data_IF_957158859907
#
_entry.id   IF_957158859907
#
_cell.length_a   1.000
_cell.length_b   1.000
_cell.length_c   1.000
_cell.angle_alpha   90.00
_cell.angle_beta   90.00
_cell.angle_gamma   90.00
#
_symmetry.space_group_name_H-M   'P 1'
#
loop_
_entity.id
_entity.type
_entity.pdbx_description
1 polymer ?
#
# COMPACT_ATOMS: atom_id res chain seq x y z
N UNK A 1 15.31 22.63 -11.26
CA UNK A 1 14.72 22.72 -11.10
C UNK A 1 15.09 21.85 -10.51
N UNK A 2 14.67 22.34 -11.14
CA UNK A 2 14.51 21.45 -10.60
C UNK A 2 14.39 20.95 -10.60
N UNK A 3 13.97 21.46 -10.73
CA UNK A 3 13.75 20.58 -10.12
C UNK A 3 13.85 19.92 -10.10
N UNK A 4 13.87 20.64 -10.42
CA UNK A 4 13.87 20.14 -9.85
C UNK A 4 13.70 19.45 -10.38
N UNK A 5 14.40 19.41 -10.82
CA UNK A 5 13.88 19.08 -10.56
C UNK A 5 13.96 18.63 -10.88
N UNK A 6 14.37 18.78 -11.23
CA UNK A 6 14.67 18.66 -11.39
C UNK A 6 14.29 17.83 -11.98
N UNK A 7 14.74 18.90 -12.18
CA UNK A 7 14.42 17.74 -12.66
C UNK A 7 15.41 17.36 -13.29
N UNK A 8 15.67 17.11 -12.67
CA UNK A 8 16.41 16.00 -13.30
C UNK A 8 16.07 15.01 -12.65
N UNK A 9 15.55 14.47 -11.49
CA UNK A 9 15.49 13.35 -11.26
C UNK A 9 14.27 12.71 -11.90
N UNK A 10 14.95 11.84 -13.40
CA UNK A 10 14.07 11.28 -14.32
C UNK A 10 14.07 9.69 -13.18
N UNK A 11 15.18 9.29 -12.49
CA UNK A 11 14.79 7.75 -11.68
C UNK A 11 13.78 8.12 -10.82
N UNK A 12 14.04 9.17 -10.03
CA UNK A 12 12.82 8.89 -9.00
C UNK A 12 11.31 9.02 -9.30
N UNK A 13 11.21 9.72 -10.59
CA UNK A 13 9.63 9.90 -11.17
C UNK A 13 9.24 8.82 -11.96
N UNK A 14 10.63 8.03 -12.19
CA UNK A 14 10.08 6.36 -13.03
C UNK A 14 10.01 5.28 -11.83
N UNK A 15 10.33 6.11 -10.42
CA UNK A 15 9.93 4.65 -9.60
C UNK A 15 8.41 4.58 -9.79
N UNK A 16 8.66 2.82 -9.26
CA UNK A 16 6.91 2.50 -10.01
C UNK A 16 6.46 1.69 -8.68
N UNK A 17 5.30 2.40 -8.45
CA UNK A 17 4.54 1.71 -6.99
C UNK A 17 4.69 0.47 -6.97
N UNK A 18 5.29 -0.44 -5.77
CA UNK A 18 5.22 -1.86 -5.64
C UNK A 18 4.91 -2.62 -5.26
N UNK A 19 3.43 -2.22 -5.28
CA UNK A 19 2.07 -3.04 -4.55
C UNK A 19 1.14 -3.50 -5.57
N UNK A 20 0.96 -5.02 -4.83
CA UNK A 20 -0.54 -5.34 -5.34
C UNK A 20 -1.15 -5.29 -4.53
N UNK A 21 -2.53 -5.22 -4.82
CA UNK A 21 -3.25 -5.05 -4.00
C UNK A 21 -4.46 -5.83 -4.38
N UNK A 22 -5.04 -6.61 -3.70
CA UNK A 22 -6.03 -8.08 -4.06
C UNK A 22 -6.92 -8.13 -2.92
N UNK A 23 -8.52 -8.64 -2.88
CA UNK A 23 -9.28 -9.34 -2.63
C UNK A 23 -9.30 -10.49 -2.36
N UNK A 24 -9.09 -11.47 -1.35
CA UNK A 24 -9.22 -12.71 -0.99
C UNK A 24 -10.09 -13.40 -1.92
N UNK A 25 -10.01 -14.19 -2.54
CA UNK A 25 -10.79 -14.42 -4.03
C UNK A 25 -11.36 -16.30 -3.56
N UNK A 26 -10.90 -16.72 -2.42
CA UNK A 26 -11.15 -18.17 -2.54
C UNK A 26 -12.38 -18.71 -1.98
N UNK A 27 -12.53 -19.68 -2.70
CA UNK A 27 -14.07 -20.51 -1.95
C UNK A 27 -14.69 -20.37 -0.16
N UNK A 28 -12.65 -20.48 -0.03
CA UNK A 28 -13.39 -20.18 1.62
C UNK A 28 -12.38 -18.81 2.12
N UNK A 29 -12.05 -17.97 1.41
CA UNK A 29 -11.66 -16.65 1.98
C UNK A 29 -12.83 -15.42 2.41
N UNK A 30 -12.72 -15.00 3.16
CA UNK A 30 -13.46 -13.73 3.95
C UNK A 30 -13.67 -12.99 2.26
N UNK A 31 -15.31 -12.03 3.15
CA UNK A 31 -15.29 -11.07 1.76
C UNK A 31 -14.31 -10.34 1.96
N UNK A 32 -14.05 -9.86 3.39
CA UNK A 32 -13.78 -8.75 3.80
C UNK A 32 -11.53 -8.81 3.51
N UNK A 33 -11.20 -9.88 3.11
CA UNK A 33 -9.73 -10.22 3.37
C UNK A 33 -9.02 -9.74 2.13
N UNK A 34 -7.75 -8.77 2.50
CA UNK A 34 -7.36 -8.22 1.13
C UNK A 34 -6.16 -8.23 1.14
N UNK A 35 -4.75 -8.33 0.58
CA UNK A 35 -3.63 -8.68 0.51
C UNK A 35 -2.87 -7.50 0.09
N UNK A 36 -1.92 -7.35 0.48
CA UNK A 36 -0.62 -5.97 0.55
C UNK A 36 0.50 -6.70 -0.46
N UNK A 37 0.83 -7.09 -1.25
CA UNK A 37 2.32 -8.10 -1.85
C UNK A 37 3.03 -6.70 -2.19
N UNK A 38 4.05 -6.57 -1.79
CA UNK A 38 5.72 -5.89 -2.09
C UNK A 38 6.12 -6.72 -3.40
N UNK A 39 6.01 -6.21 -4.68
CA UNK A 39 5.86 -6.64 -6.11
C UNK A 39 7.61 -6.37 -6.55
N UNK A 40 7.85 -5.63 -5.87
CA UNK A 40 9.47 -4.83 -6.11
C UNK A 40 10.73 -5.66 -6.08
N UNK A 41 11.78 -5.33 -5.79
CA UNK A 41 12.43 -6.04 -5.36
C UNK A 41 13.26 -5.39 -4.22
N UNK A 42 13.03 -4.61 -3.72
CA UNK A 42 13.21 -3.61 -2.33
C UNK A 42 12.93 -3.99 -1.01
N UNK A 43 13.68 -3.83 0.14
CA UNK A 43 12.50 -4.18 1.31
C UNK A 43 11.81 -3.00 1.62
N UNK A 44 11.38 -3.17 2.03
CA UNK A 44 10.59 -1.88 2.52
C UNK A 44 9.70 -1.79 3.86
N UNK A 45 9.93 -0.79 4.64
CA UNK A 45 10.00 -0.58 6.14
C UNK A 45 9.09 0.64 6.32
N UNK A 46 8.39 0.20 7.43
CA UNK A 46 7.50 1.10 8.44
C UNK A 46 5.97 1.21 7.35
N UNK A 47 5.81 0.26 6.70
CA UNK A 47 4.26 0.11 5.99
C UNK A 47 3.30 0.11 6.80
N UNK A 48 2.19 1.35 6.40
CA UNK A 48 1.26 1.13 7.11
C UNK A 48 0.17 1.36 6.67
N UNK A 49 -1.14 1.08 6.79
CA UNK A 49 -2.55 1.46 5.36
C UNK A 49 -2.79 2.11 6.98
N UNK A 50 -3.97 3.37 6.16
CA UNK A 50 -4.94 4.26 6.50
C UNK A 50 -5.82 3.99 5.96
N UNK A 51 -7.40 4.00 6.27
CA UNK A 51 -8.52 4.05 6.02
C UNK A 51 -9.16 5.27 6.10
N UNK A 52 -9.62 5.35 4.89
CA UNK A 52 -10.73 7.36 5.11
C UNK A 52 -12.02 6.80 4.57
N UNK A 53 -13.06 7.20 5.42
CA UNK A 53 -14.29 6.35 5.11
C UNK A 53 -15.33 5.67 6.18
N UNK A 54 -16.08 5.06 5.36
CA UNK A 54 -16.85 4.31 6.39
C UNK A 54 -16.19 2.76 6.72
N UNK A 55 -14.77 2.27 5.88
CA UNK A 55 -14.17 1.37 6.19
C UNK A 55 -13.69 1.32 7.17
N UNK A 56 -13.99 -0.04 8.26
CA UNK A 56 -13.21 -0.28 9.60
C UNK A 56 -12.15 -1.45 9.49
N UNK A 57 -11.09 -0.92 9.62
CA UNK A 57 -9.42 -1.60 10.06
C UNK A 57 -8.99 -2.26 11.01
N UNK A 58 -9.01 -3.15 11.66
CA UNK A 58 -8.03 -3.10 12.75
C UNK A 58 -6.68 -2.51 13.09
N UNK A 59 -6.07 -1.47 14.22
CA UNK A 59 -5.29 -1.12 14.02
C UNK A 59 -3.97 -1.94 13.74
N UNK A 60 -2.69 -1.62 13.25
CA UNK A 60 -1.58 -2.64 13.17
C UNK A 60 -0.37 -1.64 13.76
N UNK A 61 1.05 -2.38 14.15
CA UNK A 61 1.99 -1.57 14.08
C UNK A 61 2.70 -1.57 12.49
N UNK A 62 3.58 -0.84 12.27
CA UNK A 62 4.37 -0.92 10.93
C UNK A 62 5.01 -2.03 10.55
N UNK A 63 4.71 -2.42 9.48
CA UNK A 63 5.30 -3.61 8.99
C UNK A 63 6.40 -3.29 8.22
N UNK A 64 7.78 -4.58 8.42
CA UNK A 64 8.65 -4.30 7.24
C UNK A 64 8.33 -6.06 5.77
N UNK A 65 8.27 -5.30 4.67
CA UNK A 65 8.08 -6.32 4.04
C UNK A 65 9.20 -6.23 3.17
N UNK A 66 9.61 -7.59 3.14
CA UNK A 66 10.51 -8.19 1.68
C UNK A 66 10.12 -8.54 0.68
N UNK A 67 11.01 -8.19 -0.37
CA UNK A 67 10.28 -8.77 -2.01
C UNK A 67 9.83 -9.80 -1.90
N UNK A 68 8.35 -9.65 -2.52
CA UNK A 68 7.67 -10.74 -2.20
C UNK A 68 6.87 -10.97 -1.13
N UNK A 69 6.87 -10.51 -0.25
CA UNK A 69 6.21 -11.23 1.11
C UNK A 69 4.79 -9.94 0.68
N UNK A 70 3.95 -10.45 1.67
CA UNK A 70 2.38 -10.13 1.56
C UNK A 70 2.19 -9.42 2.99
N UNK A 71 1.25 -8.59 3.21
CA UNK A 71 0.09 -8.23 4.00
C UNK A 71 -1.38 -8.85 3.75
N UNK A 72 -1.56 -9.20 5.08
CA UNK A 72 -2.93 -9.43 5.22
C UNK A 72 -4.01 -8.42 6.03
N UNK A 73 -5.08 -8.13 5.65
CA UNK A 73 -5.40 -6.43 6.00
C UNK A 73 -6.94 -7.20 6.00
N UNK A 74 -7.77 -6.95 7.00
CA UNK A 74 -9.45 -7.27 6.95
C UNK A 74 -9.62 -5.99 7.38
N UNK A 75 -11.04 -5.62 6.26
CA UNK A 75 -11.42 -4.19 5.93
C UNK A 75 -12.82 -4.57 6.32
N UNK A 76 -13.46 -4.21 7.45
CA UNK A 76 -14.86 -4.25 7.18
C UNK A 76 -15.81 -3.04 6.72
N UNK A 77 -17.06 -3.78 6.00
CA UNK A 77 -17.81 -2.05 5.79
C UNK A 77 -18.82 -2.31 4.13
N UNK A 78 -19.89 -1.75 4.25
CA UNK A 78 -20.77 -2.04 3.14
C UNK A 78 -20.15 -0.95 1.99
N UNK A 79 -20.10 -1.36 0.87
CA UNK A 79 -20.08 -0.71 -0.47
C UNK A 79 -18.66 -0.14 -0.29
N UNK A 80 -17.49 -0.74 0.28
CA UNK A 80 -15.94 0.38 0.21
C UNK A 80 -15.65 0.79 -1.06
N UNK A 81 -15.79 0.55 -2.08
CA UNK A 81 -15.52 0.82 -3.06
C UNK A 81 -16.16 2.20 -3.41
N UNK A 82 -17.75 2.76 -2.74
CA UNK A 82 -18.10 3.96 -2.76
C UNK A 82 -17.67 4.99 -2.35
N UNK A 83 -17.31 4.45 -0.88
CA UNK A 83 -16.98 5.62 0.05
C UNK A 83 -15.28 5.76 0.75
N UNK A 84 -14.59 4.54 0.32
CA UNK A 84 -13.41 3.99 1.25
C UNK A 84 -12.27 4.20 0.53
N UNK A 85 -11.76 5.39 1.22
CA UNK A 85 -9.99 4.92 0.19
C UNK A 85 -9.08 4.64 1.26
N UNK A 86 -8.23 4.25 1.12
CA UNK A 86 -6.95 3.17 1.66
C UNK A 86 -5.37 4.38 1.60
N UNK A 87 -5.09 4.63 2.35
CA UNK A 87 -3.49 5.49 1.68
C UNK A 87 -2.27 4.13 2.71
N UNK A 88 -1.38 4.18 1.54
CA UNK A 88 -0.10 3.21 2.18
C UNK A 88 0.95 3.94 2.28
N UNK A 89 1.76 3.59 3.15
CA UNK A 89 2.70 4.28 3.58
C UNK A 89 4.17 3.79 3.76
N UNK A 90 5.26 3.85 3.03
CA UNK A 90 6.17 2.67 3.27
C UNK A 90 7.60 3.84 3.03
N UNK A 91 8.91 3.37 3.60
CA UNK A 91 9.78 3.92 3.19
C UNK A 91 10.71 2.89 2.32
N UNK A 92 11.61 3.32 1.25
CA UNK A 92 12.26 2.97 0.62
C UNK A 92 13.75 2.63 1.64
N UNK A 93 14.76 1.59 1.15
CA UNK A 93 15.87 1.21 1.54
C UNK A 93 16.65 2.78 1.71
N UNK A 94 16.52 4.01 0.91
CA UNK A 94 17.35 5.37 0.98
C UNK A 94 16.72 5.50 1.97
N UNK A 95 15.91 5.47 2.97
CA UNK A 95 15.31 6.71 3.69
C UNK A 95 14.30 7.24 3.21
N UNK A 96 13.61 7.27 2.17
CA UNK A 96 12.57 8.31 1.60
C UNK A 96 11.60 7.81 1.96
N UNK A 97 10.24 8.39 2.26
CA UNK A 97 9.10 8.11 2.26
C UNK A 97 8.27 8.14 0.87
N UNK A 98 7.35 7.27 1.09
CA UNK A 98 6.13 7.34 -0.19
C UNK A 98 5.01 7.24 0.27
N UNK A 99 4.17 7.56 -0.61
CA UNK A 99 2.37 7.24 0.03
C UNK A 99 2.37 6.69 -1.57
N UNK A 100 0.54 6.15 -0.90
CA UNK A 100 0.50 5.62 -2.13
C UNK A 100 -1.41 5.73 -2.07
N UNK A 101 -2.38 6.21 -2.70
CA UNK A 101 -3.38 6.38 -2.33
C UNK A 101 -4.27 4.93 -3.27
N UNK A 102 -4.89 4.20 -2.51
CA UNK A 102 -5.34 3.42 -3.59
C UNK A 102 -7.47 3.28 -3.13
N UNK A 103 -8.35 3.08 -4.10
CA UNK A 103 -9.47 2.97 -4.20
C UNK A 103 -9.75 1.17 -4.22
N UNK A 104 -11.25 1.46 -3.93
CA UNK A 104 -11.73 -0.29 -3.58
C UNK A 104 -12.65 -0.31 -5.13
#
# INVERSE_FOLDING_TARGET
>A
MTRTHLAALPNESAYRVPWQFERGDGVDAPTNCFTLRNLGLERLTGVTINLYGSGIMPTSAPATLEAGDALEIVISGHDLARDTIALVRWFRPSGHEYLWRLSF
#
